data_IF_701624482530
#
_entry.id   IF_701624482530
#
_cell.length_a   1.000
_cell.length_b   1.000
_cell.length_c   1.000
_cell.angle_alpha   90.00
_cell.angle_beta   90.00
_cell.angle_gamma   90.00
#
_symmetry.space_group_name_H-M   'P 1'
#
loop_
_entity.id
_entity.type
_entity.pdbx_description
1 polymer ?
#
# COMPACT_ATOMS: atom_id res chain seq x y z
N UNK A 1 -72.41 -15.15 -38.07
CA UNK A 1 -71.85 -14.03 -36.92
C UNK A 1 -70.51 -14.51 -36.18
N UNK A 2 -69.51 -13.93 -36.93
CA UNK A 2 -67.82 -13.90 -36.70
C UNK A 2 -67.88 -12.30 -36.12
N UNK A 3 -67.98 -12.91 -35.02
CA UNK A 3 -67.00 -12.10 -33.66
C UNK A 3 -65.54 -11.58 -34.07
N UNK A 4 -65.71 -10.30 -34.50
CA UNK A 4 -64.05 -9.47 -35.15
C UNK A 4 -63.53 -9.16 -33.85
N UNK A 5 -63.43 -9.56 -32.72
CA UNK A 5 -62.90 -8.81 -31.41
C UNK A 5 -61.04 -8.49 -31.77
N UNK A 6 -61.45 -7.33 -32.24
CA UNK A 6 -59.72 -6.32 -32.92
C UNK A 6 -59.31 -6.22 -31.25
N UNK A 7 -58.14 -7.07 -30.94
CA UNK A 7 -57.53 -7.30 -30.34
C UNK A 7 -56.92 -5.55 -30.60
N UNK A 8 -57.11 -4.72 -29.47
CA UNK A 8 -56.17 -3.38 -29.88
C UNK A 8 -55.40 -3.93 -28.90
N UNK A 9 -54.36 -4.26 -29.81
CA UNK A 9 -52.41 -4.16 -29.46
C UNK A 9 -52.20 -2.94 -29.04
N UNK A 10 -52.43 -3.30 -27.22
CA UNK A 10 -51.50 -1.99 -26.74
C UNK A 10 -49.91 -2.64 -26.84
N UNK A 11 -49.10 -2.86 -27.98
CA UNK A 11 -47.97 -2.51 -28.07
C UNK A 11 -47.58 -0.78 -27.76
N UNK A 12 -47.90 -0.60 -26.39
CA UNK A 12 -47.22 0.56 -26.14
C UNK A 12 -45.96 0.03 -25.92
N UNK A 13 -45.07 -0.04 -27.21
CA UNK A 13 -43.57 -0.16 -26.94
C UNK A 13 -43.20 0.62 -25.13
N UNK A 14 -41.95 -0.45 -24.64
CA UNK A 14 -41.86 0.11 -23.38
C UNK A 14 -40.97 1.18 -23.56
N UNK A 15 -41.13 2.25 -24.21
CA UNK A 15 -40.58 3.54 -24.04
C UNK A 15 -40.82 4.15 -22.21
N UNK A 16 -39.51 4.03 -21.89
CA UNK A 16 -39.25 4.75 -20.79
C UNK A 16 -39.97 5.35 -20.40
N UNK A 17 -41.21 5.38 -19.59
CA UNK A 17 -41.77 6.31 -19.19
C UNK A 17 -41.33 7.59 -19.11
N UNK A 18 -41.32 8.38 -19.46
CA UNK A 18 -40.97 9.97 -18.81
C UNK A 18 -40.32 10.37 -17.18
N UNK A 19 -42.12 9.45 -17.07
CA UNK A 19 -42.40 10.20 -15.30
C UNK A 19 -41.09 9.49 -14.65
N UNK A 20 -41.03 7.88 -15.18
CA UNK A 20 -39.88 7.02 -13.79
C UNK A 20 -38.90 7.47 -14.63
N UNK A 21 -38.56 8.00 -15.80
CA UNK A 21 -36.51 8.76 -15.67
C UNK A 21 -36.63 9.29 -14.98
N UNK A 22 -38.09 10.52 -14.99
CA UNK A 22 -37.61 11.79 -14.16
C UNK A 22 -37.72 11.29 -12.61
N UNK A 23 -38.11 10.61 -11.98
CA UNK A 23 -38.25 10.25 -10.93
C UNK A 23 -36.86 9.22 -10.52
N UNK A 24 -35.93 8.58 -11.76
CA UNK A 24 -34.86 8.07 -11.15
C UNK A 24 -34.05 9.00 -11.49
N UNK A 25 -33.59 9.99 -11.82
CA UNK A 25 -32.32 10.96 -12.72
C UNK A 25 -31.51 11.02 -11.33
N UNK A 26 -31.93 11.17 -10.19
CA UNK A 26 -31.25 11.25 -9.13
C UNK A 26 -30.14 9.88 -8.94
N UNK A 27 -31.15 8.65 -8.32
CA UNK A 27 -30.32 7.67 -8.50
C UNK A 27 -29.18 7.41 -9.87
N UNK A 28 -29.46 7.57 -10.85
CA UNK A 28 -29.10 7.72 -11.88
C UNK A 28 -27.70 8.66 -12.08
N UNK A 29 -27.37 9.70 -11.67
CA UNK A 29 -26.68 11.03 -11.53
C UNK A 29 -25.69 10.29 -10.53
N UNK A 30 -26.49 9.77 -9.08
CA UNK A 30 -25.47 9.07 -8.21
C UNK A 30 -24.58 7.65 -8.26
N UNK A 31 -25.43 6.84 -8.81
CA UNK A 31 -24.71 6.15 -9.99
C UNK A 31 -23.90 6.31 -10.14
N UNK A 32 -24.32 7.03 -11.58
CA UNK A 32 -22.94 7.57 -12.39
C UNK A 32 -22.35 8.00 -12.15
N UNK A 33 -22.13 9.25 -11.01
CA UNK A 33 -20.95 9.68 -10.48
C UNK A 33 -20.03 9.13 -9.31
N UNK A 34 -20.67 8.28 -8.90
CA UNK A 34 -20.29 7.00 -7.60
C UNK A 34 -19.36 5.81 -8.50
N UNK A 35 -19.85 5.93 -9.91
CA UNK A 35 -19.17 4.64 -10.61
C UNK A 35 -18.05 5.34 -11.03
N UNK A 36 -18.45 6.47 -11.83
CA UNK A 36 -17.18 7.54 -12.13
C UNK A 36 -15.78 8.26 -11.44
N UNK A 37 -16.37 8.14 -9.84
CA UNK A 37 -15.76 8.54 -8.79
C UNK A 37 -14.77 7.59 -8.60
N UNK A 38 -15.02 6.68 -8.51
CA UNK A 38 -14.43 5.11 -8.05
C UNK A 38 -13.24 4.93 -8.78
N UNK A 39 -13.82 4.58 -10.25
CA UNK A 39 -12.89 3.98 -11.32
C UNK A 39 -11.71 5.27 -11.20
N UNK A 40 -11.70 6.43 -11.26
CA UNK A 40 -10.99 7.67 -11.42
C UNK A 40 -10.43 7.41 -9.76
N UNK A 41 -10.97 7.50 -8.79
CA UNK A 41 -10.12 7.05 -7.55
C UNK A 41 -9.63 6.17 -7.43
N UNK A 42 -9.57 4.81 -7.49
CA UNK A 42 -8.66 3.75 -8.05
C UNK A 42 -7.66 4.01 -9.06
N UNK A 43 -7.60 4.20 -9.95
CA UNK A 43 -6.76 4.89 -11.23
C UNK A 43 -5.74 5.96 -10.43
N UNK A 44 -6.53 6.93 -9.51
CA UNK A 44 -5.30 7.72 -8.97
C UNK A 44 -4.26 7.41 -7.99
N UNK A 45 -5.13 6.65 -7.22
CA UNK A 45 -4.77 5.95 -5.77
C UNK A 45 -3.73 4.86 -6.55
N UNK A 46 -3.75 3.94 -7.77
CA UNK A 46 -2.54 3.59 -8.01
C UNK A 46 -1.40 4.15 -8.94
N UNK A 47 -1.40 5.34 -9.12
CA UNK A 47 -0.76 6.02 -9.81
C UNK A 47 -0.02 6.68 -8.67
N UNK A 48 -0.39 7.27 -7.81
CA UNK A 48 0.03 7.52 -6.92
C UNK A 48 0.92 6.89 -5.75
N UNK A 49 0.61 5.74 -5.14
CA UNK A 49 1.06 4.72 -4.82
C UNK A 49 2.35 4.35 -5.52
N UNK A 50 2.58 3.88 -6.88
CA UNK A 50 3.69 3.60 -7.25
C UNK A 50 4.67 4.88 -7.73
N UNK A 51 4.14 5.90 -7.52
CA UNK A 51 5.32 7.29 -7.78
C UNK A 51 6.15 7.47 -6.33
N UNK A 52 4.99 7.15 -4.98
CA UNK A 52 5.39 7.52 -3.64
C UNK A 52 6.38 6.12 -3.36
N UNK A 53 5.95 4.88 -3.99
CA UNK A 53 6.52 3.76 -3.59
C UNK A 53 7.67 3.99 -4.12
N UNK A 54 8.56 4.56 -5.37
CA UNK A 54 9.64 4.49 -6.13
C UNK A 54 10.47 5.65 -4.75
N UNK A 55 10.04 6.68 -4.55
CA UNK A 55 10.71 7.91 -3.71
C UNK A 55 11.37 6.95 -2.24
N UNK A 56 10.02 6.16 -1.97
CA UNK A 56 10.40 5.61 -0.66
C UNK A 56 10.94 4.64 -0.98
N UNK A 57 11.23 3.86 -1.84
CA UNK A 57 12.03 2.53 -2.00
C UNK A 57 13.80 3.62 -2.27
N UNK A 58 13.77 4.62 -3.04
CA UNK A 58 15.30 4.95 -3.10
C UNK A 58 16.09 5.12 -1.75
N UNK A 59 15.10 6.18 -1.12
CA UNK A 59 15.41 6.59 0.78
C UNK A 59 16.24 4.81 1.40
N UNK A 60 14.92 4.33 1.14
CA UNK A 60 14.90 2.74 2.08
C UNK A 60 16.49 2.19 1.05
N UNK A 61 16.55 1.80 0.06
CA UNK A 61 18.10 0.57 -0.54
C UNK A 61 19.04 2.05 -0.42
N UNK A 62 19.18 3.03 -0.35
CA UNK A 62 20.42 3.85 -0.07
C UNK A 62 20.77 3.63 1.51
N UNK A 63 19.71 4.07 2.62
CA UNK A 63 20.17 2.75 3.69
C UNK A 63 20.76 1.14 3.93
N UNK A 64 19.97 0.45 3.04
CA UNK A 64 20.11 -0.98 3.19
C UNK A 64 21.84 -0.87 2.63
N UNK A 65 21.75 -0.30 0.89
CA UNK A 65 23.65 -0.78 0.53
C UNK A 65 24.42 0.10 1.37
N UNK A 66 23.91 0.90 2.17
CA UNK A 66 24.98 1.95 3.24
C UNK A 66 25.14 0.62 4.35
N UNK A 67 24.56 -0.48 4.47
CA UNK A 67 24.72 -1.38 5.39
C UNK A 67 25.64 -2.48 4.87
N UNK A 68 25.45 -3.29 3.55
CA UNK A 68 25.93 -3.96 2.89
C UNK A 68 27.29 -3.39 2.41
N UNK A 69 27.69 -2.47 2.40
CA UNK A 69 28.68 -1.25 1.98
C UNK A 69 29.99 -1.79 3.39
N UNK A 70 29.60 -1.44 4.35
CA UNK A 70 29.66 -1.53 5.77
C UNK A 70 30.29 -2.71 5.98
N UNK A 71 29.15 -3.61 6.16
CA UNK A 71 29.38 -5.40 6.14
C UNK A 71 30.52 -5.78 5.14
N UNK A 72 30.38 -5.70 3.77
CA UNK A 72 31.44 -6.29 2.99
C UNK A 72 33.30 -5.71 3.39
N UNK A 73 32.98 -4.37 3.49
CA UNK A 73 34.51 -3.40 3.99
C UNK A 73 35.11 -4.10 5.12
N UNK A 74 34.12 -4.40 6.31
CA UNK A 74 34.83 -5.29 7.60
C UNK A 74 35.05 -6.38 7.25
N UNK A 75 34.25 -7.32 7.00
CA UNK A 75 34.48 -8.46 6.53
C UNK A 75 35.53 -8.76 5.69
N UNK A 76 36.40 -8.19 4.83
CA UNK A 76 37.62 -7.87 4.16
C UNK A 76 38.72 -7.27 5.25
N UNK A 77 38.49 -5.81 5.67
CA UNK A 77 39.41 -5.81 6.80
C UNK A 77 39.67 -7.06 7.47
N UNK A 78 38.82 -7.46 8.80
CA UNK A 78 38.90 -8.59 9.59
C UNK A 78 39.46 -9.49 9.15
N UNK A 79 38.86 -10.33 7.99
CA UNK A 79 39.65 -11.26 7.23
C UNK A 79 40.93 -11.56 6.90
N UNK A 80 41.46 -10.08 6.54
CA UNK A 80 42.99 -9.66 6.09
C UNK A 80 43.40 -10.04 7.69
N UNK A 81 43.03 -9.51 8.78
CA UNK A 81 43.85 -9.35 9.91
C UNK A 81 44.00 -10.47 10.87
N UNK A 82 42.66 -11.39 10.57
CA UNK A 82 42.80 -12.86 11.36
C UNK A 82 44.11 -13.36 10.81
N UNK A 83 44.19 -13.77 9.13
CA UNK A 83 45.24 -14.18 9.01
C UNK A 83 46.52 -13.78 8.98
N UNK A 84 46.48 -12.61 9.02
CA UNK A 84 47.99 -11.75 8.65
C UNK A 84 48.50 -11.85 10.07
N UNK A 85 47.79 -11.94 11.36
CA UNK A 85 48.36 -11.52 12.66
C UNK A 85 48.55 -12.01 14.08
N UNK A 86 49.49 -12.71 14.49
CA UNK A 86 49.87 -13.59 15.51
C UNK A 86 49.31 -13.00 17.11
N UNK A 87 48.37 -12.25 16.66
CA UNK A 87 47.52 -11.18 17.73
C UNK A 87 47.27 -11.88 19.01
N UNK A 88 47.23 -11.30 20.03
CA UNK A 88 46.96 -11.75 21.81
C UNK A 88 45.47 -12.10 21.90
N UNK A 89 45.30 -13.31 22.84
CA UNK A 89 44.03 -13.53 22.30
C UNK A 89 42.79 -12.63 22.55
N UNK A 90 42.60 -11.63 23.49
CA UNK A 90 41.17 -10.98 23.81
C UNK A 90 41.26 -10.13 22.41
N UNK A 91 42.23 -9.30 21.62
CA UNK A 91 42.18 -8.73 20.34
C UNK A 91 41.00 -9.50 19.62
N UNK A 92 42.07 -10.88 19.08
CA UNK A 92 41.39 -11.96 18.00
C UNK A 92 39.91 -12.04 18.57
N UNK A 93 39.46 -12.56 19.64
CA UNK A 93 38.10 -12.34 20.07
C UNK A 93 37.31 -11.63 19.86
N UNK A 94 37.38 -10.32 19.61
CA UNK A 94 36.73 -9.27 19.67
C UNK A 94 36.61 -9.27 17.92
N UNK A 95 37.69 -9.21 17.38
CA UNK A 95 37.66 -8.93 15.75
C UNK A 95 36.67 -10.61 15.14
N UNK A 96 37.02 -11.74 15.53
CA UNK A 96 36.29 -12.85 15.49
C UNK A 96 34.52 -12.27 16.05
N UNK A 97 34.51 -11.83 16.98
CA UNK A 97 33.25 -11.78 17.18
C UNK A 97 32.09 -10.60 15.84
N UNK A 98 33.29 -9.39 15.95
CA UNK A 98 32.20 -8.35 14.94
C UNK A 98 32.37 -9.06 13.56
N UNK A 99 33.63 -9.96 13.06
CA UNK A 99 33.09 -10.27 11.27
C UNK A 99 31.88 -11.27 11.79
N UNK A 100 31.81 -12.33 12.60
CA UNK A 100 30.62 -12.85 12.78
C UNK A 100 29.12 -11.61 12.58
N UNK A 101 28.91 -10.84 13.15
CA UNK A 101 27.76 -10.02 13.22
C UNK A 101 27.86 -9.14 11.69
N UNK A 102 29.42 -9.14 11.14
CA UNK A 102 29.34 -8.82 9.97
C UNK A 102 28.85 -9.74 8.36
N UNK A 103 29.09 -10.77 8.72
CA UNK A 103 28.09 -12.26 8.09
C UNK A 103 26.69 -11.88 8.30
N UNK A 104 25.99 -12.16 9.33
CA UNK A 104 24.66 -12.11 9.79
C UNK A 104 24.29 -10.72 9.14
N UNK A 105 24.67 -9.59 9.55
CA UNK A 105 23.78 -8.50 8.65
C UNK A 105 23.80 -8.91 7.13
N UNK A 106 24.92 -9.08 6.45
CA UNK A 106 25.05 -9.30 5.13
C UNK A 106 24.01 -10.34 5.03
N UNK A 107 24.02 -11.65 5.44
CA UNK A 107 22.44 -12.51 5.53
C UNK A 107 20.93 -12.11 5.21
N UNK A 108 20.53 -10.74 6.37
CA UNK A 108 19.57 -10.53 6.82
C UNK A 108 19.78 -9.46 5.21
N UNK A 109 19.83 -9.20 5.06
CA UNK A 109 20.61 -7.98 3.37
C UNK A 109 19.82 -9.25 1.93
N UNK A 110 20.37 -9.94 2.35
CA UNK A 110 20.12 -10.28 1.37
C UNK A 110 19.09 -11.08 0.77
N UNK A 111 17.91 -11.03 2.11
CA UNK A 111 16.52 -11.66 2.33
C UNK A 111 15.68 -10.58 2.17
N UNK A 112 16.27 -9.67 2.08
CA UNK A 112 15.33 -7.87 1.32
C UNK A 112 14.73 -7.94 0.16
N UNK A 113 13.73 -8.37 0.10
CA UNK A 113 13.17 -7.82 -1.67
C UNK A 113 13.57 -7.38 -2.66
N UNK A 114 14.03 -7.61 -3.75
CA UNK A 114 14.85 -6.70 -5.32
C UNK A 114 13.52 -6.29 -6.01
N UNK A 115 12.48 -7.55 -6.19
CA UNK A 115 11.48 -7.51 -6.93
C UNK A 115 10.09 -7.45 -6.28
N UNK A 116 9.19 -6.18 -6.66
CA UNK A 116 8.16 -5.86 -6.87
C UNK A 116 6.99 -7.11 -7.02
N UNK A 117 6.57 -8.32 -6.41
CA UNK A 117 5.57 -9.34 -7.49
C UNK A 117 4.22 -7.89 -7.28
N UNK A 118 4.04 -7.34 -8.50
CA UNK A 118 3.08 -7.61 -9.21
C UNK A 118 1.87 -8.64 -8.94
N UNK A 119 0.76 -8.61 -8.62
CA UNK A 119 0.10 -9.28 -8.79
C UNK A 119 -0.21 -8.99 -10.78
N UNK A 120 -0.01 -9.69 -11.13
CA UNK A 120 0.06 -9.78 -12.73
C UNK A 120 -1.59 -9.86 -13.00
N UNK A 121 -2.45 -8.81 -13.38
CA UNK A 121 -3.65 -8.81 -14.03
C UNK A 121 -4.22 -10.16 -14.68
N UNK A 122 -4.02 -11.21 -14.44
CA UNK A 122 -4.11 -12.22 -15.29
C UNK A 122 -5.20 -13.02 -14.60
N UNK A 123 -5.90 -12.01 -15.47
CA UNK A 123 -7.59 -12.58 -15.47
C UNK A 123 -8.28 -11.10 -16.04
N UNK A 124 -8.04 -11.52 -17.06
CA UNK A 124 -8.56 -10.88 -18.47
C UNK A 124 -9.88 -11.54 -18.89
N UNK A 125 -11.14 -10.38 -19.59
CA UNK A 125 -11.72 -9.46 -19.76
C UNK A 125 -13.23 -10.17 -19.83
N UNK A 126 -13.77 -8.52 -19.35
CA UNK A 126 -15.56 -9.05 -19.34
C UNK A 126 -15.91 -10.28 -19.63
N UNK A 127 -16.93 -10.77 -18.85
CA UNK A 127 -18.14 -11.97 -19.08
C UNK A 127 -19.09 -11.41 -17.80
N UNK A 128 -20.04 -10.63 -18.37
CA UNK A 128 -21.22 -10.55 -17.50
C UNK A 128 -21.94 -11.79 -17.42
N UNK A 129 -22.07 -12.13 -16.23
CA UNK A 129 -23.46 -13.31 -15.44
C UNK A 129 -23.25 -13.61 -14.15
N UNK A 130 -24.04 -12.90 -13.70
CA UNK A 130 -24.76 -13.73 -12.35
C UNK A 130 -24.41 -14.94 -11.68
N UNK A 131 -23.52 -14.75 -10.57
CA UNK A 131 -24.05 -15.69 -9.53
C UNK A 131 -23.17 -15.34 -8.41
N UNK A 132 -23.98 -14.34 -7.31
CA UNK A 132 -24.16 -14.66 -6.07
C UNK A 132 -23.20 -15.98 -5.44
N UNK A 133 -22.20 -15.56 -4.88
CA UNK A 133 -21.44 -16.63 -3.78
C UNK A 133 -20.12 -15.89 -3.99
N UNK A 134 -20.17 -14.75 -3.22
CA UNK A 134 -18.42 -14.04 -2.39
C UNK A 134 -18.20 -14.02 -1.12
N UNK A 135 -17.78 -15.42 -0.85
CA UNK A 135 -16.87 -15.66 0.44
C UNK A 135 -15.56 -15.04 0.18
N UNK A 136 -15.56 -13.79 -0.11
CA UNK A 136 -14.06 -13.26 -0.55
C UNK A 136 -13.43 -12.55 0.71
N UNK A 137 -13.08 -13.83 1.55
CA UNK A 137 -11.98 -13.80 2.32
C UNK A 137 -10.78 -14.74 1.58
N UNK A 138 -10.24 -14.06 0.83
CA UNK A 138 -8.58 -14.47 0.52
C UNK A 138 -8.09 -13.18 1.07
N UNK A 139 -7.14 -14.21 1.80
CA UNK A 139 -6.39 -13.32 2.50
C UNK A 139 -4.86 -14.05 1.78
N UNK A 140 -4.51 -12.43 0.88
CA UNK A 140 -3.86 -12.49 0.06
C UNK A 140 -2.28 -13.32 1.24
N UNK A 141 -2.10 -14.68 0.46
CA UNK A 141 -1.24 -15.97 0.49
C UNK A 141 0.05 -16.11 0.57
N UNK A 142 0.88 -14.68 0.26
CA UNK A 142 2.35 -14.26 0.46
C UNK A 142 2.54 -14.31 1.75
N UNK A 143 3.33 -14.70 2.16
CA UNK A 143 4.03 -14.58 3.60
C UNK A 143 4.66 -12.73 3.06
N UNK A 144 3.77 -11.75 3.25
CA UNK A 144 4.66 -10.73 3.10
C UNK A 144 5.47 -10.35 4.49
N UNK A 145 6.53 -10.45 4.28
CA UNK A 145 7.16 -10.40 5.00
C UNK A 145 7.82 -9.25 5.36
N UNK A 146 6.91 -8.46 6.46
CA UNK A 146 6.61 -7.71 6.72
C UNK A 146 8.18 -6.83 6.96
N UNK A 147 7.97 -5.87 6.17
CA UNK A 147 9.60 -5.31 5.37
C UNK A 147 9.86 -4.07 6.63
N UNK A 148 9.09 -3.64 7.26
CA UNK A 148 9.29 -2.65 8.20
C UNK A 148 9.93 -3.56 9.55
N UNK A 149 9.61 -4.67 9.70
CA UNK A 149 10.36 -5.67 10.72
C UNK A 149 11.73 -5.87 10.40
N UNK A 150 11.65 -6.80 8.78
CA UNK A 150 13.02 -6.71 8.55
C UNK A 150 14.42 -5.83 8.73
N UNK A 151 13.43 -4.50 7.82
CA UNK A 151 14.69 -3.55 8.50
C UNK A 151 14.81 -2.92 9.75
N UNK A 152 14.20 -2.86 10.69
CA UNK A 152 14.10 -2.95 12.21
C UNK A 152 15.31 -3.73 12.49
N UNK A 153 15.48 -5.16 12.13
CA UNK A 153 16.04 -6.16 12.49
C UNK A 153 17.16 -5.72 11.84
N UNK A 154 17.43 -5.40 10.88
CA UNK A 154 19.41 -4.86 10.04
C UNK A 154 19.74 -4.10 10.78
N UNK A 155 19.02 -3.00 10.88
CA UNK A 155 19.19 -1.93 12.14
C UNK A 155 19.76 -2.04 13.30
N UNK A 156 19.25 -2.83 13.93
CA UNK A 156 19.60 -3.47 15.37
C UNK A 156 20.96 -4.29 15.14
N UNK A 157 21.04 -5.46 14.12
CA UNK A 157 22.49 -5.89 13.81
C UNK A 157 23.69 -4.86 13.42
N UNK A 158 23.28 -4.05 12.46
CA UNK A 158 24.23 -2.37 12.44
C UNK A 158 24.41 -2.03 13.46
N UNK A 159 23.92 -1.87 14.55
CA UNK A 159 24.20 -0.81 15.04
C UNK A 159 25.07 -2.00 16.49
N UNK A 160 24.89 -3.31 16.57
CA UNK A 160 25.55 -4.23 16.91
C UNK A 160 26.90 -4.79 16.41
N UNK A 161 27.35 -4.54 15.42
CA UNK A 161 28.17 -4.58 14.37
C UNK A 161 29.06 -3.06 15.19
N UNK A 162 28.48 -1.88 14.79
CA UNK A 162 29.25 -0.70 15.53
C UNK A 162 29.52 -0.59 16.65
N UNK A 163 28.64 -1.47 17.63
CA UNK A 163 29.45 -1.35 18.98
C UNK A 163 30.27 -2.81 19.07
N UNK A 164 30.22 -3.51 18.56
CA UNK A 164 31.88 -4.54 18.48
C UNK A 164 33.06 -4.03 17.98
N UNK A 165 32.94 -2.79 17.04
CA UNK A 165 33.90 -2.25 16.63
C UNK A 165 34.27 -0.92 17.11
N UNK A 166 33.64 -0.39 18.14
CA UNK A 166 33.88 0.99 18.72
C UNK A 166 33.58 2.41 18.01
N UNK A 167 32.81 1.89 16.84
CA UNK A 167 32.53 3.10 15.90
C UNK A 167 31.04 3.36 15.92
N UNK A 168 31.12 4.95 16.22
CA UNK A 168 29.74 5.66 15.98
C UNK A 168 28.95 5.10 14.77
N UNK A 169 27.69 4.66 15.00
CA UNK A 169 26.67 4.28 13.94
C UNK A 169 26.37 5.49 13.47
N UNK A 170 26.16 5.36 11.99
CA UNK A 170 25.50 6.54 11.24
C UNK A 170 23.98 6.31 10.71
N UNK A 171 23.15 7.33 11.51
CA UNK A 171 21.63 7.21 11.40
C UNK A 171 21.00 7.39 10.20
N UNK A 172 21.33 7.25 9.28
CA UNK A 172 20.53 7.10 7.96
C UNK A 172 19.40 6.74 8.03
N UNK A 173 17.93 6.68 8.38
CA UNK A 173 17.20 6.02 8.10
C UNK A 173 15.61 6.33 8.12
N UNK A 174 15.12 5.81 7.00
CA UNK A 174 14.58 5.78 5.78
C UNK A 174 13.20 5.58 7.01
N UNK A 175 11.86 6.38 6.49
CA UNK A 175 10.95 6.16 7.27
C UNK A 175 9.63 5.60 6.38
N UNK A 176 8.92 4.52 6.83
CA UNK A 176 8.43 3.63 6.36
C UNK A 176 7.29 4.10 7.40
N UNK A 177 6.25 5.42 6.38
CA UNK A 177 5.38 5.62 7.28
C UNK A 177 4.09 4.87 7.26
N UNK A 178 3.31 3.88 7.95
CA UNK A 178 2.10 3.24 8.11
C UNK A 178 1.20 3.86 7.45
N UNK A 179 0.38 3.07 7.07
CA UNK A 179 -1.12 3.87 6.09
C UNK A 179 -1.89 3.46 7.58
N UNK A 180 -2.41 4.99 8.17
CA UNK A 180 -3.26 4.85 9.38
C UNK A 180 -4.56 4.69 8.36
N UNK A 181 -4.98 3.39 9.13
CA UNK A 181 -6.65 3.20 9.03
C UNK A 181 -7.37 4.74 9.06
N UNK A 182 -8.03 5.26 7.66
CA UNK A 182 -8.53 6.51 7.99
C UNK A 182 -7.83 7.70 6.88
N UNK A 183 -6.85 7.13 6.83
CA UNK A 183 -6.43 7.85 5.13
C UNK A 183 -6.88 6.95 4.24
N UNK A 184 -7.67 8.26 3.10
CA UNK A 184 -8.70 7.81 2.13
C UNK A 184 -8.52 6.85 1.37
N UNK A 185 -7.11 6.38 1.36
CA UNK A 185 -6.83 5.05 0.88
C UNK A 185 -7.45 3.72 1.57
N UNK A 186 -7.47 3.70 2.14
CA UNK A 186 -8.56 2.44 3.35
C UNK A 186 -10.27 2.63 3.50
N UNK A 187 -10.75 4.11 2.88
CA UNK A 187 -11.87 3.81 3.20
C UNK A 187 -12.60 3.73 1.96
N UNK A 188 -11.96 3.83 1.04
CA UNK A 188 -12.80 3.27 -0.09
C UNK A 188 -12.96 1.85 -0.49
N UNK A 189 -12.41 0.67 0.43
CA UNK A 189 -12.86 -0.27 0.35
C UNK A 189 -13.42 -0.75 1.71
N UNK A 190 -13.95 -0.06 2.52
CA UNK A 190 -14.56 -0.49 3.84
C UNK A 190 -16.36 0.45 4.18
N UNK A 191 -16.77 1.37 2.75
CA UNK A 191 -17.52 1.74 3.18
C UNK A 191 -19.28 0.56 2.38
N UNK A 192 -19.26 -0.25 3.03
CA UNK A 192 -20.78 -1.10 2.95
C UNK A 192 -21.57 -0.88 3.62
N UNK A 193 -22.60 -0.67 2.81
CA UNK A 193 -23.79 -0.48 3.65
C UNK A 193 -24.30 -1.35 4.98
N UNK A 194 -24.16 0.40 6.37
CA UNK A 194 -24.59 -0.04 7.68
C UNK A 194 -26.34 0.24 7.40
N UNK A 195 -27.13 -0.88 7.35
CA UNK A 195 -28.98 -1.21 7.56
C UNK A 195 -28.74 -0.43 8.51
N UNK A 196 -29.92 -0.03 8.98
CA UNK A 196 -30.97 0.83 9.79
C UNK A 196 -30.96 0.07 10.85
N UNK A 197 -30.78 1.10 12.07
CA UNK A 197 -31.28 0.94 13.44
C UNK A 197 -31.36 1.55 14.52
N UNK A 198 -31.44 2.64 14.42
CA UNK A 198 -31.25 3.95 15.95
C UNK A 198 -31.31 5.08 15.40
N UNK A 199 -32.37 6.27 15.25
CA UNK A 199 -32.64 7.22 15.68
C UNK A 199 -32.27 8.37 16.58
N UNK A 200 -30.93 8.67 16.60
CA UNK A 200 -30.35 9.52 17.59
C UNK A 200 -30.21 11.17 16.64
N UNK A 201 -31.03 12.14 17.11
CA UNK A 201 -31.36 13.32 16.79
C UNK A 201 -30.28 14.22 16.82
N UNK A 202 -29.38 14.11 15.80
CA UNK A 202 -28.56 15.31 15.05
C UNK A 202 -28.23 15.84 14.07
N UNK A 203 -28.86 17.25 14.45
CA UNK A 203 -28.37 17.94 12.66
C UNK A 203 -27.70 17.59 11.90
N UNK A 204 -28.72 17.44 10.53
CA UNK A 204 -27.76 16.80 9.54
C UNK A 204 -27.15 18.91 8.79
N UNK A 205 -25.95 18.60 9.02
CA UNK A 205 -25.36 20.41 8.67
C UNK A 205 -25.07 19.59 7.23
N UNK A 206 -24.87 20.50 6.01
CA UNK A 206 -24.64 20.34 4.61
C UNK A 206 -23.71 19.67 4.18
N UNK A 207 -23.60 18.91 3.60
CA UNK A 207 -22.31 18.03 2.68
C UNK A 207 -21.49 19.15 2.38
N UNK A 208 -20.52 20.10 2.98
CA UNK A 208 -19.51 20.64 2.56
C UNK A 208 -18.89 20.26 1.91
N UNK A 209 -18.67 20.67 0.69
CA UNK A 209 -17.56 20.35 -0.87
C UNK A 209 -16.02 20.22 -0.17
N UNK A 210 -15.35 19.80 -0.82
CA UNK A 210 -13.67 19.82 -0.46
C UNK A 210 -12.63 20.80 -0.60
N UNK A 211 -13.62 22.16 -0.89
CA UNK A 211 -12.83 23.61 -0.71
C UNK A 211 -13.23 24.17 0.43
N UNK A 212 -12.57 23.43 1.38
CA UNK A 212 -11.88 24.51 2.71
C UNK A 212 -10.71 25.18 2.51
N UNK A 213 -11.19 26.46 1.95
CA UNK A 213 -9.96 27.28 2.41
C UNK A 213 -8.20 27.16 2.23
N UNK A 214 -8.36 27.40 0.58
CA UNK A 214 -6.55 27.82 0.29
C UNK A 214 -6.82 28.97 0.72
N UNK A 215 -5.77 29.62 1.75
CA UNK A 215 -5.17 30.38 2.37
C UNK A 215 -4.53 31.38 0.98
N UNK A 216 -4.99 32.40 0.30
CA UNK A 216 -4.15 32.62 -0.71
C UNK A 216 -3.48 33.69 -0.65
N UNK A 217 -3.25 34.01 0.66
CA UNK A 217 -2.13 34.93 1.34
C UNK A 217 -0.54 34.11 1.82
N UNK A 218 -0.32 33.04 1.61
CA UNK A 218 0.86 32.13 1.74
C UNK A 218 0.96 32.49 0.04
N UNK A 219 0.15 32.49 -1.04
CA UNK A 219 1.07 32.20 -2.19
C UNK A 219 1.89 33.47 -3.17
N UNK A 220 3.39 33.56 -2.43
CA UNK A 220 3.60 34.74 -2.71
C UNK A 220 3.99 34.91 -4.26
N UNK A 221 3.45 35.80 -4.94
CA UNK A 221 3.50 35.87 -6.25
C UNK A 221 4.54 37.20 -6.52
#
# INVERSE_FOLDING_TARGET
MDGHVENIDWEMGMVDDPLEKATNLESTFYSEGYDSGHAHGRLHGLFEGRELGKEKAWELWEEVGYYEGWAEMWIKLLGTKVTSTTQTGSRKGKEARALGHAQTLLELIKTFPITNPTPSDESDPVTTSLAIDEDTSSPSSAPATDLASLLSLIRARYRLLCASLSVRPRLTSAVIAGANPGSGAAAAASSGIVGDEQFAAGVVQGIEGPMKGVDTRQLRF
#
